data_IF_148532118927
#
_entry.id   IF_148532118927
#
_cell.length_a   1.000
_cell.length_b   1.000
_cell.length_c   1.000
_cell.angle_alpha   90.00
_cell.angle_beta   90.00
_cell.angle_gamma   90.00
#
_symmetry.space_group_name_H-M   'P 1'
#
loop_
_entity.id
_entity.type
_entity.pdbx_description
1 polymer ?
#
# COMPACT_ATOMS: atom_id res chain seq x y z
N UNK A 1 3.14 -1.22 11.22
CA UNK A 1 2.83 -1.35 9.93
C UNK A 1 3.22 0.03 9.03
N UNK A 2 4.24 0.18 8.23
CA UNK A 2 4.21 1.50 7.24
C UNK A 2 3.68 1.33 5.20
N UNK A 3 3.11 2.13 5.44
CA UNK A 3 3.02 2.33 3.76
C UNK A 3 2.91 3.50 2.89
N UNK A 4 3.22 2.92 1.93
CA UNK A 4 3.80 4.10 0.73
C UNK A 4 2.30 4.58 -0.13
N UNK A 5 1.64 5.25 0.13
CA UNK A 5 0.52 5.33 -1.08
C UNK A 5 0.56 6.51 -2.05
N UNK A 6 0.54 5.88 -3.49
CA UNK A 6 0.62 6.84 -4.33
C UNK A 6 -0.73 6.96 -4.98
N UNK A 7 -1.11 8.35 -5.13
CA UNK A 7 -2.42 8.40 -6.62
C UNK A 7 -1.81 7.89 -7.87
N UNK A 8 -2.77 7.67 -8.37
CA UNK A 8 -2.66 7.11 -9.74
C UNK A 8 -3.90 7.21 -10.45
N UNK A 9 -3.87 6.95 -12.10
CA UNK A 9 -4.60 7.18 -12.98
C UNK A 9 -4.63 5.86 -13.43
N UNK A 10 -3.17 4.69 -13.37
CA UNK A 10 -3.68 3.45 -13.66
C UNK A 10 -2.32 3.10 -12.93
N UNK A 11 -1.93 1.31 -12.13
CA UNK A 11 -1.43 1.15 -11.83
C UNK A 11 -1.59 -0.80 -11.90
N UNK A 12 -0.43 -1.08 -12.29
CA UNK A 12 -0.18 -3.04 -12.16
C UNK A 12 1.01 -3.71 -11.77
N UNK A 13 0.56 -4.88 -11.46
CA UNK A 13 1.33 -5.98 -11.31
C UNK A 13 1.81 -6.97 -12.07
N UNK A 14 3.35 -7.35 -13.05
CA UNK A 14 3.53 -8.13 -13.38
C UNK A 14 4.39 -8.87 -12.87
N UNK A 15 3.90 -10.69 -12.79
CA UNK A 15 5.02 -11.67 -11.92
C UNK A 15 5.30 -12.63 -13.42
N UNK A 16 6.44 -12.93 -13.78
CA UNK A 16 6.75 -13.79 -14.60
C UNK A 16 6.60 -13.62 -16.12
N UNK A 17 6.29 -12.04 -16.64
CA UNK A 17 5.41 -11.66 -17.89
C UNK A 17 4.14 -11.76 -17.93
N UNK A 18 3.78 -12.76 -17.20
CA UNK A 18 1.98 -12.35 -16.87
C UNK A 18 1.27 -11.08 -15.67
N UNK A 19 0.79 -10.14 -15.94
CA UNK A 19 -0.19 -9.49 -15.91
C UNK A 19 -1.18 -9.75 -14.66
N UNK A 20 -0.67 -9.94 -13.21
CA UNK A 20 -1.44 -10.46 -12.45
C UNK A 20 -2.52 -9.82 -11.57
N UNK A 21 -2.57 -8.41 -11.95
CA UNK A 21 -3.69 -7.05 -11.18
C UNK A 21 -3.71 -6.11 -11.94
N UNK A 22 -4.26 -5.11 -12.43
CA UNK A 22 -4.55 -4.05 -12.79
C UNK A 22 -5.62 -3.14 -12.17
N UNK A 23 -5.47 -2.04 -11.64
CA UNK A 23 -6.77 -1.07 -11.57
C UNK A 23 -6.48 0.30 -12.45
N UNK A 24 -7.74 0.82 -12.68
CA UNK A 24 -7.64 2.06 -12.96
C UNK A 24 -7.57 3.00 -11.96
N UNK A 25 -8.05 4.14 -12.23
CA UNK A 25 -7.99 5.38 -11.61
C UNK A 25 -7.98 5.06 -9.94
N UNK A 26 -6.94 5.83 -9.03
CA UNK A 26 -7.03 4.73 -7.70
C UNK A 26 -5.84 5.17 -6.96
N UNK A 27 -5.81 4.49 -6.00
CA UNK A 27 -3.91 4.34 -5.21
C UNK A 27 -3.37 2.85 -5.65
N UNK A 28 -1.95 3.04 -5.68
CA UNK A 28 -0.85 1.97 -5.54
C UNK A 28 -0.86 2.59 -3.85
N UNK A 29 -0.78 1.38 -3.36
CA UNK A 29 -0.05 0.82 -1.47
C UNK A 29 0.88 0.13 -1.73
N UNK A 30 1.95 0.33 -1.39
CA UNK A 30 3.11 -0.74 -1.35
C UNK A 30 2.91 -0.58 0.60
N UNK A 31 2.68 -1.66 1.09
CA UNK A 31 2.54 -2.26 2.50
C UNK A 31 4.03 -3.23 3.33
N UNK A 32 4.34 -2.44 3.69
CA UNK A 32 5.56 -3.45 4.63
C UNK A 32 4.97 -4.05 6.20
N UNK A 33 5.33 -5.22 6.96
CA UNK A 33 4.84 -5.25 8.16
C UNK A 33 5.91 -5.25 8.80
N UNK A 34 5.61 -4.68 10.36
CA UNK A 34 6.82 -4.41 11.29
C UNK A 34 6.75 -5.99 12.34
N UNK A 35 7.67 -6.30 12.84
CA UNK A 35 7.77 -7.27 14.13
C UNK A 35 6.83 -6.60 14.87
N UNK A 36 5.87 -7.39 15.66
CA UNK A 36 5.02 -7.08 16.72
C UNK A 36 3.83 -6.41 15.88
N UNK A 37 3.35 -6.01 15.00
CA UNK A 37 3.05 -5.71 14.49
C UNK A 37 1.28 -6.38 14.85
N UNK A 38 0.08 -6.45 14.63
CA UNK A 38 -1.59 -6.98 14.90
C UNK A 38 -2.08 -6.43 13.83
N UNK A 39 -3.38 -7.11 14.08
CA UNK A 39 -4.82 -6.80 13.08
C UNK A 39 -5.25 -4.76 13.57
N UNK A 40 -4.86 -4.31 14.64
CA UNK A 40 -5.18 -3.22 15.41
C UNK A 40 -4.27 -2.17 14.23
N UNK A 41 -3.36 -2.39 13.90
CA UNK A 41 -2.39 -2.11 12.79
C UNK A 41 -3.15 -1.62 11.34
N UNK A 42 -3.52 -3.45 11.03
CA UNK A 42 -4.48 -3.57 9.93
C UNK A 42 -5.68 -2.60 9.96
N UNK A 43 -6.27 -2.72 11.06
CA UNK A 43 -7.44 -1.60 10.96
C UNK A 43 -6.89 0.06 10.80
N UNK A 44 -5.59 0.10 11.56
CA UNK A 44 -5.39 1.81 11.06
C UNK A 44 -5.41 1.97 9.97
N UNK A 45 -4.05 1.06 9.22
CA UNK A 45 -3.69 1.42 7.78
C UNK A 45 -5.04 1.44 6.61
N UNK A 46 -5.90 0.47 6.85
CA UNK A 46 -7.56 0.50 6.08
C UNK A 46 -7.74 1.95 6.32
N UNK A 47 -8.49 1.94 7.72
CA UNK A 47 -9.27 3.25 7.73
C UNK A 47 -8.48 4.42 7.31
N UNK A 48 -7.12 4.42 6.77
CA UNK A 48 -6.29 5.69 6.27
C UNK A 48 -6.22 5.60 5.04
N UNK A 49 -6.38 4.54 4.20
CA UNK A 49 -6.11 4.41 3.02
C UNK A 49 -8.06 4.72 2.71
N UNK A 50 -8.59 3.99 2.83
CA UNK A 50 -10.28 4.36 2.30
C UNK A 50 -10.38 5.67 3.06
N UNK A 51 -10.05 6.32 3.95
CA UNK A 51 -10.68 7.45 4.18
C UNK A 51 -9.87 9.11 3.74
N UNK A 52 -8.45 8.87 3.37
CA UNK A 52 -7.87 9.54 3.50
C UNK A 52 -7.88 10.54 2.22
N UNK A 53 -7.97 11.74 2.27
CA UNK A 53 -8.71 12.29 1.03
C UNK A 53 -7.69 13.33 0.29
N UNK A 54 -6.91 12.36 -0.35
CA UNK A 54 -5.97 13.39 -1.53
C UNK A 54 -6.75 12.97 -3.21
N UNK A 55 -7.53 12.82 -3.62
CA UNK A 55 -8.67 12.82 -4.31
C UNK A 55 -9.29 14.19 -4.30
N UNK A 56 -9.40 15.24 -6.03
CA UNK A 56 -9.74 16.58 -5.87
C UNK A 56 -11.52 16.06 -6.18
N UNK A 57 -11.63 17.70 -5.54
CA UNK A 57 -13.50 17.66 -5.53
C UNK A 57 -13.67 18.53 -6.65
N UNK A 58 -15.22 19.34 -6.72
CA UNK A 58 -15.51 19.65 -7.87
C UNK A 58 -14.40 21.44 -8.03
N UNK A 59 -14.09 21.31 -7.21
CA UNK A 59 -12.97 23.12 -6.85
C UNK A 59 -11.24 22.34 -7.27
N UNK A 60 -11.29 21.46 -7.38
CA UNK A 60 -9.67 21.13 -7.69
C UNK A 60 -8.98 20.83 -6.55
N UNK A 61 -9.78 20.99 -5.25
CA UNK A 61 -9.26 20.63 -3.57
C UNK A 61 -8.92 19.07 -3.61
N UNK A 62 -7.71 18.84 -2.83
CA UNK A 62 -7.92 17.43 -2.08
C UNK A 62 -8.46 17.48 -1.27
N UNK A 63 -10.17 16.29 -1.41
CA UNK A 63 -11.05 16.98 -0.49
C UNK A 63 -12.10 15.68 -0.24
N UNK A 64 -11.83 14.72 -1.17
CA UNK A 64 -12.21 13.56 -1.09
C UNK A 64 -11.37 12.55 -1.38
N UNK A 65 -12.34 11.52 -0.38
CA UNK A 65 -11.68 10.16 -0.14
C UNK A 65 -11.54 9.31 -1.39
N UNK A 66 -10.44 7.80 -0.86
CA UNK A 66 -10.71 6.70 -2.15
C UNK A 66 -11.69 6.27 -2.01
N UNK A 67 -12.90 6.22 -1.17
CA UNK A 67 -14.14 5.44 -1.22
C UNK A 67 -15.15 6.63 -1.76
N UNK A 68 -14.90 7.94 -1.46
CA UNK A 68 -15.94 9.17 -2.60
C UNK A 68 -15.39 9.27 -3.48
N UNK A 69 -14.23 8.67 -4.02
CA UNK A 69 -13.89 9.43 -5.60
C UNK A 69 -14.20 8.02 -6.47
N UNK A 70 -14.87 6.75 -5.85
CA UNK A 70 -14.81 5.45 -6.59
C UNK A 70 -13.73 5.11 -7.21
N UNK A 71 -12.43 5.14 -6.63
CA UNK A 71 -11.54 4.62 -7.17
C UNK A 71 -10.94 3.27 -6.64
N UNK A 72 -9.81 2.70 -7.13
CA UNK A 72 -9.54 1.47 -7.46
C UNK A 72 -8.38 1.20 -6.17
N UNK A 73 -7.91 0.15 -5.37
CA UNK A 73 -6.86 -0.34 -4.70
C UNK A 73 -5.85 -1.16 -5.16
N UNK A 74 -4.64 -0.76 -5.59
CA UNK A 74 -3.73 -1.91 -6.07
C UNK A 74 -2.58 -1.70 -4.59
N UNK A 75 -2.88 -3.15 -3.70
CA UNK A 75 -2.00 -3.51 -2.40
C UNK A 75 -0.68 -4.47 -2.60
N UNK A 76 0.04 -3.66 -2.40
CA UNK A 76 1.13 -4.87 -2.90
C UNK A 76 2.26 -4.62 -1.72
N UNK A 77 2.45 -5.95 -1.32
CA UNK A 77 3.30 -6.38 -0.05
C UNK A 77 4.84 -6.02 -0.20
N UNK A 78 5.68 -5.24 0.56
CA UNK A 78 7.00 -4.32 0.40
C UNK A 78 7.71 -4.51 1.73
N UNK A 79 8.24 -5.54 2.08
CA UNK A 79 8.56 -5.52 3.46
C UNK A 79 10.28 -4.73 3.15
N UNK A 80 10.67 -4.33 1.98
CA UNK A 80 12.11 -3.58 2.34
C UNK A 80 11.30 -1.96 2.79
N UNK A 81 10.15 -1.50 2.81
CA UNK A 81 10.05 -0.36 4.20
C UNK A 81 10.35 -0.53 5.61
N UNK A 82 10.79 -1.00 5.78
CA UNK A 82 11.69 -1.55 6.98
C UNK A 82 13.12 -2.01 6.74
N UNK A 83 13.74 -1.19 5.57
CA UNK A 83 15.49 -0.93 4.85
C UNK A 83 16.05 -0.21 5.97
N UNK A 84 16.62 -0.35 6.82
CA UNK A 84 17.58 0.22 7.94
C UNK A 84 18.64 0.93 6.92
N UNK A 85 19.28 1.83 6.67
CA UNK A 85 20.38 1.89 6.22
C UNK A 85 21.55 3.11 6.81
N UNK A 86 20.69 3.36 8.47
CA UNK A 86 21.60 4.54 8.65
C UNK A 86 23.43 4.01 9.32
N UNK A 87 23.03 2.68 9.39
CA UNK A 87 24.76 2.31 9.63
C UNK A 87 25.18 1.15 8.07
N UNK A 88 25.73 1.79 7.47
CA UNK A 88 26.36 1.40 6.21
C UNK A 88 25.86 1.62 5.05
N UNK A 89 26.09 0.84 3.98
CA UNK A 89 25.31 0.68 2.59
C UNK A 89 24.72 0.11 1.98
N UNK A 90 24.55 -1.14 2.84
CA UNK A 90 23.51 -2.29 2.76
C UNK A 90 22.32 -2.23 3.68
N UNK A 91 21.14 -2.18 3.66
CA UNK A 91 19.85 -2.25 4.43
C UNK A 91 19.72 -3.61 5.10
N UNK A 92 19.63 -3.27 6.52
CA UNK A 92 19.36 -4.17 7.17
C UNK A 92 17.70 -4.20 7.45
N UNK A 93 17.46 -5.32 7.33
CA UNK A 93 16.12 -5.71 7.95
C UNK A 93 15.53 -6.54 8.98
N UNK A 94 16.17 -6.36 10.41
CA UNK A 94 15.39 -6.55 11.58
C UNK A 94 14.61 -6.38 11.77
N UNK A 95 13.85 -5.31 11.48
CA UNK A 95 12.72 -4.90 12.00
C UNK A 95 11.35 -5.32 10.98
N UNK A 96 11.77 -6.06 9.80
CA UNK A 96 11.09 -6.59 9.19
C UNK A 96 10.22 -7.40 9.64
N UNK A 97 8.63 -7.68 9.47
CA UNK A 97 8.34 -9.08 10.31
C UNK A 97 8.98 -10.45 9.27
N UNK A 98 8.37 -11.34 9.77
CA UNK A 98 8.46 -12.84 9.13
C UNK A 98 7.57 -13.03 8.34
N UNK A 99 8.12 -13.77 7.00
CA UNK A 99 7.57 -14.18 5.40
C UNK A 99 6.16 -14.72 6.00
N UNK A 100 5.78 -15.36 6.99
CA UNK A 100 4.49 -16.40 7.03
C UNK A 100 3.55 -15.58 7.97
N UNK A 101 3.74 -14.51 9.02
CA UNK A 101 3.43 -13.78 10.30
C UNK A 101 2.99 -12.31 9.02
N UNK A 102 3.90 -11.75 8.08
CA UNK A 102 3.74 -10.89 7.74
C UNK A 102 2.65 -11.00 6.67
N UNK A 103 2.69 -12.16 5.68
CA UNK A 103 1.56 -12.71 4.93
C UNK A 103 0.10 -12.45 5.46
N UNK A 104 -0.31 -13.15 6.55
CA UNK A 104 -1.34 -13.27 7.32
C UNK A 104 -1.85 -11.52 7.19
N UNK A 105 -0.77 -10.71 7.84
CA UNK A 105 -1.44 -9.74 8.22
C UNK A 105 -1.50 -8.34 6.98
N UNK A 106 -1.06 -9.09 5.54
CA UNK A 106 -1.31 -8.27 4.41
C UNK A 106 -2.37 -8.88 3.94
N UNK A 107 -2.40 -10.15 3.92
CA UNK A 107 -4.24 -10.83 3.88
C UNK A 107 -5.10 -10.04 4.55
N UNK A 108 -5.28 -9.84 5.63
CA UNK A 108 -6.01 -9.80 6.44
C UNK A 108 -6.07 -8.11 6.84
N UNK A 109 -5.28 -7.36 5.50
CA UNK A 109 -5.29 -5.76 5.61
C UNK A 109 -6.06 -5.81 3.88
N UNK A 110 -5.74 -6.84 2.55
CA UNK A 110 -6.87 -6.77 1.93
C UNK A 110 -7.78 -7.19 2.06
N UNK A 111 -8.38 -8.44 2.43
CA UNK A 111 -9.38 -8.64 3.06
C UNK A 111 -10.85 -7.39 3.71
N UNK A 112 -9.53 -6.21 4.33
CA UNK A 112 -10.36 -5.72 5.38
C UNK A 112 -10.53 -3.94 4.04
N UNK A 113 -9.61 -3.67 3.08
CA UNK A 113 -9.79 -3.08 2.58
C UNK A 113 -11.04 -3.49 1.59
N UNK A 114 -10.96 -5.27 0.71
CA UNK A 114 -11.96 -5.55 -0.02
C UNK A 114 -13.57 -5.22 0.63
N UNK A 115 -13.96 -5.26 1.66
CA UNK A 115 -15.10 -4.71 1.94
C UNK A 115 -15.22 -2.86 1.81
N UNK A 116 -14.32 -2.26 1.16
CA UNK A 116 -15.21 -0.87 0.55
C UNK A 116 -14.42 -0.43 -0.52
N UNK A 117 -14.20 -1.35 -1.33
CA UNK A 117 -13.36 -0.77 -2.75
C UNK A 117 -13.10 -2.05 -3.54
N UNK A 118 -13.08 -2.39 -4.62
CA UNK A 118 -12.35 -3.06 -5.08
C UNK A 118 -10.71 -3.16 -5.05
N UNK A 119 -10.15 -4.21 -4.82
CA UNK A 119 -8.47 -4.28 -4.41
C UNK A 119 -7.85 -5.00 -5.49
N UNK A 120 -6.93 -5.19 -5.91
CA UNK A 120 -5.70 -5.57 -6.61
C UNK A 120 -4.70 -6.17 -5.82
N UNK A 121 -4.23 -7.15 -5.78
CA UNK A 121 -2.80 -7.43 -5.14
C UNK A 121 -2.16 -8.00 -6.04
N UNK A 122 -0.59 -7.43 -5.44
CA UNK A 122 0.44 -8.87 -5.95
C UNK A 122 0.22 -10.13 -5.67
N UNK A 123 1.59 -10.80 -6.01
CA UNK A 123 1.80 -12.29 -4.99
C UNK A 123 2.89 -12.24 -4.33
N UNK A 124 2.70 -12.34 -2.86
CA UNK A 124 3.52 -12.47 -1.83
C UNK A 124 4.86 -13.12 -2.14
N UNK A 125 6.04 -12.68 -1.80
CA UNK A 125 7.40 -13.35 -1.85
C UNK A 125 7.65 -13.65 -3.79
N UNK A 126 7.47 -12.78 -4.16
CA UNK A 126 8.07 -13.32 -5.63
C UNK A 126 8.31 -11.68 -5.90
N UNK A 127 9.07 -11.98 -7.49
CA UNK A 127 9.45 -10.83 -7.89
C UNK A 127 8.43 -10.50 -8.51
N UNK A 128 8.15 -9.09 -8.73
CA UNK A 128 7.16 -8.16 -9.46
C UNK A 128 7.57 -7.07 -9.98
N UNK A 129 7.16 -7.06 -11.18
CA UNK A 129 7.01 -5.21 -11.91
C UNK A 129 5.88 -5.09 -11.24
N UNK A 130 6.52 -3.68 -10.77
CA UNK A 130 4.96 -3.00 -10.52
C UNK A 130 4.80 -1.06 -10.88
N UNK A 131 4.04 -0.83 -12.03
CA UNK A 131 4.35 -0.13 -13.01
C UNK A 131 3.02 1.25 -13.04
N UNK A 132 2.82 2.03 -12.51
CA UNK A 132 1.94 3.00 -12.09
C UNK A 132 2.60 4.51 -13.29
N UNK A 133 1.14 5.08 -13.12
CA UNK A 133 1.27 6.45 -13.21
C UNK A 133 0.75 7.40 -12.63
N UNK A 134 1.84 7.98 -11.67
CA UNK A 134 1.12 8.72 -10.46
C UNK A 134 0.52 10.08 -11.09
N UNK A 135 -0.39 10.39 -10.57
CA UNK A 135 -1.39 11.74 -10.68
C UNK A 135 -0.96 12.72 -9.99
N UNK A 136 -0.37 13.76 -10.19
CA UNK A 136 -0.09 14.80 -9.01
C UNK A 136 1.06 15.37 -9.55
N UNK A 137 2.43 14.91 -9.05
CA UNK A 137 2.58 13.26 -8.10
C UNK A 137 2.09 13.74 -6.76
N UNK A 138 1.63 12.52 -6.19
CA UNK A 138 1.23 12.48 -5.06
C UNK A 138 1.46 11.49 -4.34
N UNK A 139 1.97 11.58 -3.34
CA UNK A 139 3.10 10.23 -2.48
C UNK A 139 2.69 10.66 -1.53
N UNK A 140 2.22 9.60 -0.41
CA UNK A 140 2.37 10.00 1.02
C UNK A 140 2.66 8.83 1.59
N UNK A 141 3.33 8.95 2.87
CA UNK A 141 3.97 8.00 4.05
C UNK A 141 3.21 7.87 4.65
N UNK A 142 2.97 6.52 5.53
CA UNK A 142 2.33 6.13 6.35
C UNK A 142 2.41 5.49 7.81
N UNK A 143 2.66 5.64 9.08
CA UNK A 143 2.95 4.36 9.98
C UNK A 143 1.71 4.25 10.96
N UNK A 144 1.82 2.93 11.44
CA UNK A 144 0.78 2.82 11.75
C UNK A 144 1.05 2.88 13.69
N UNK A 145 2.05 3.21 14.05
CA UNK A 145 3.21 4.06 15.03
C UNK A 145 3.29 5.82 15.35
N UNK A 146 2.32 6.04 13.95
CA UNK A 146 2.64 7.13 14.06
C UNK A 146 4.25 8.10 14.05
N UNK A 147 4.85 7.48 13.53
CA UNK A 147 6.11 7.65 13.61
C UNK A 147 6.96 8.84 12.42
N UNK A 148 5.89 9.18 11.48
CA UNK A 148 6.32 10.08 10.78
C UNK A 148 4.34 10.81 10.12
#
# INVERSE_FOLDING_TARGET
MRAVIQRCNWARVVNDGVETSKISKGMLVLLGVKKGDTEKDCEYICNKIINMRIFEDENGKMNKSLLESGGELLLVSQFTLYGDVRHGRRPGFIEAELPDRANELYEKTVEMCSKYVKVGTGKFQTDMKVSLENDGPVTILLDSQKMF
#
